data_IF_808924307570
#
_entry.id   IF_808924307570
#
_cell.length_a   1.000
_cell.length_b   1.000
_cell.length_c   1.000
_cell.angle_alpha   90.00
_cell.angle_beta   90.00
_cell.angle_gamma   90.00
#
_symmetry.space_group_name_H-M   'P 1'
#
loop_
_entity.id
_entity.type
_entity.pdbx_description
1 polymer ?
#
# COMPACT_ATOMS: atom_id res chain seq x y z
N UNK A 1 0.34 6.80 21.11
CA UNK A 1 -0.98 6.16 20.24
C UNK A 1 -1.60 5.16 21.18
N UNK A 2 -0.52 4.33 21.82
CA UNK A 2 -0.73 3.06 22.63
C UNK A 2 -1.00 1.93 22.12
N UNK A 3 -0.66 1.42 21.05
CA UNK A 3 -0.65 0.64 19.87
C UNK A 3 -0.21 -0.52 21.16
N UNK A 4 -0.31 -2.21 20.90
CA UNK A 4 0.59 -3.17 21.47
C UNK A 4 1.00 -3.88 20.18
N UNK A 5 0.82 -3.37 18.86
CA UNK A 5 0.70 -4.02 17.40
C UNK A 5 0.54 -3.34 16.33
N UNK A 6 1.32 -3.50 15.36
CA UNK A 6 1.24 -2.84 13.78
C UNK A 6 0.55 -3.63 12.57
N UNK A 7 -0.23 -3.32 11.97
CA UNK A 7 -0.84 -4.21 10.93
C UNK A 7 -0.06 -3.64 9.71
N UNK A 8 -0.15 -3.97 8.26
CA UNK A 8 0.92 -3.88 7.44
C UNK A 8 0.25 -4.08 5.97
N UNK A 9 -0.51 -3.45 5.10
CA UNK A 9 -1.09 -4.14 4.13
C UNK A 9 -0.13 -3.82 3.17
N UNK A 10 0.56 -2.60 2.77
CA UNK A 10 1.04 -2.73 1.33
C UNK A 10 2.28 -2.88 1.41
N UNK A 11 3.25 -2.80 2.82
CA UNK A 11 4.58 -3.44 2.75
C UNK A 11 4.42 -5.16 2.60
N UNK A 12 3.27 -5.44 2.81
CA UNK A 12 3.68 -7.02 3.12
C UNK A 12 3.11 -7.60 1.58
N UNK A 13 2.17 -6.68 0.80
CA UNK A 13 1.52 -7.24 -0.53
C UNK A 13 2.87 -7.41 -1.53
N UNK A 14 3.88 -6.51 -1.04
CA UNK A 14 4.79 -6.13 -1.84
C UNK A 14 5.74 -6.67 -1.65
N UNK A 15 5.97 -7.75 -0.44
CA UNK A 15 7.17 -8.47 -0.19
C UNK A 15 7.64 -9.64 -1.37
N UNK A 16 8.46 -10.28 -1.47
CA UNK A 16 8.41 -11.04 -2.18
C UNK A 16 8.20 -12.72 -2.35
N UNK A 17 7.47 -12.76 -0.83
CA UNK A 17 7.01 -14.09 -0.81
C UNK A 17 4.91 -14.04 -1.69
N UNK A 18 4.63 -12.70 -1.34
CA UNK A 18 3.24 -12.73 -1.46
C UNK A 18 3.61 -12.82 -2.95
N UNK A 19 1.93 -13.81 -3.19
CA UNK A 19 1.41 -14.12 -4.76
C UNK A 19 1.05 -13.40 -5.73
N UNK A 20 1.13 -11.66 -5.08
CA UNK A 20 0.33 -10.29 -6.01
C UNK A 20 2.29 -10.90 -7.04
N UNK A 21 1.46 -9.96 -8.68
CA UNK A 21 2.42 -9.97 -9.52
C UNK A 21 3.26 -9.02 -9.32
N UNK A 22 4.53 -9.46 -10.15
CA UNK A 22 5.38 -8.56 -9.85
C UNK A 22 5.55 -6.86 -10.40
N UNK A 23 4.69 -6.66 -11.06
CA UNK A 23 3.91 -5.47 -11.82
C UNK A 23 3.52 -4.48 -10.75
N UNK A 24 2.65 -5.39 -10.12
CA UNK A 24 2.00 -4.08 -8.97
C UNK A 24 3.58 -3.97 -7.71
N UNK A 25 4.02 -5.49 -7.08
CA UNK A 25 5.43 -4.84 -6.41
C UNK A 25 6.30 -3.65 -7.00
N UNK A 26 6.32 -3.74 -8.23
CA UNK A 26 7.56 -2.60 -8.87
C UNK A 26 6.76 -1.17 -8.85
N UNK A 27 4.92 -1.07 -8.96
CA UNK A 27 4.27 -0.06 -8.99
C UNK A 27 4.58 0.84 -7.76
N UNK A 28 4.60 -0.28 -6.59
CA UNK A 28 4.11 0.54 -5.46
C UNK A 28 5.78 0.68 -4.90
N UNK A 29 6.96 -0.03 -5.51
CA UNK A 29 8.45 1.08 -5.30
C UNK A 29 8.96 2.02 -6.28
N UNK A 30 7.90 2.30 -7.23
CA UNK A 30 8.30 3.54 -7.98
C UNK A 30 7.32 4.37 -7.51
N UNK A 31 6.08 4.08 -6.78
CA UNK A 31 5.40 5.71 -6.21
C UNK A 31 5.75 6.10 -5.16
N UNK A 32 5.40 7.45 -5.79
CA UNK A 32 5.44 8.55 -4.33
C UNK A 32 4.53 8.43 -3.23
N UNK A 33 4.45 9.17 -1.90
CA UNK A 33 3.35 9.05 -1.05
C UNK A 33 2.46 9.65 -2.01
N UNK A 34 2.38 10.93 -2.77
CA UNK A 34 1.51 11.61 -3.56
C UNK A 34 0.77 11.09 -4.70
N UNK A 35 1.08 9.80 -5.47
CA UNK A 35 0.80 8.94 -5.89
C UNK A 35 -0.68 7.88 -6.25
N UNK A 36 -1.01 7.92 -4.74
CA UNK A 36 -2.73 7.40 -4.38
C UNK A 36 -3.64 8.32 -4.33
N UNK A 37 -4.35 7.46 -5.09
CA UNK A 37 -6.18 8.41 -4.33
C UNK A 37 -6.54 7.97 -3.86
N UNK A 38 -8.13 8.58 -3.50
CA UNK A 38 -9.11 8.59 -2.32
C UNK A 38 -9.98 8.43 -3.53
N UNK A 39 -10.84 7.11 -3.45
CA UNK A 39 -12.05 7.24 -4.62
C UNK A 39 -13.48 7.08 -3.48
N UNK A 40 -14.10 7.01 -4.38
CA UNK A 40 -15.91 7.08 -3.93
C UNK A 40 -15.92 7.51 -3.07
N UNK A 41 -15.52 8.93 -2.61
CA UNK A 41 -15.31 9.76 -1.37
C UNK A 41 -17.09 10.31 -0.88
N UNK A 42 -17.77 9.89 -2.04
CA UNK A 42 -19.60 10.20 -1.42
C UNK A 42 -20.37 8.92 -1.37
N UNK A 43 -19.85 7.56 -1.71
CA UNK A 43 -20.67 6.77 -1.10
C UNK A 43 -19.78 5.36 -0.52
N UNK A 44 -20.08 4.19 -0.22
CA UNK A 44 -19.47 3.32 0.61
C UNK A 44 -19.02 2.10 -0.57
N UNK A 45 -18.36 1.21 -0.12
CA UNK A 45 -16.62 1.56 0.28
C UNK A 45 -16.39 3.01 -0.22
N UNK A 46 -15.77 3.55 0.57
CA UNK A 46 -14.01 4.81 0.30
C UNK A 46 -12.81 3.64 0.13
N UNK A 47 -12.11 4.33 -0.79
CA UNK A 47 -10.94 3.21 -1.57
C UNK A 47 -10.04 4.16 -1.51
N UNK A 48 -8.77 3.88 -1.18
CA UNK A 48 -7.44 4.54 -0.86
C UNK A 48 -6.58 3.30 -2.25
N UNK A 49 -5.98 3.66 -3.40
CA UNK A 49 -5.64 2.90 -4.38
C UNK A 49 -4.20 3.87 -5.13
N UNK A 50 -3.66 2.93 -5.80
CA UNK A 50 -2.43 3.48 -6.69
C UNK A 50 -3.54 4.45 -7.66
N UNK A 51 -2.12 5.92 -8.45
CA UNK A 51 -2.82 6.37 -9.80
C UNK A 51 -2.48 5.50 -10.73
N UNK A 52 -3.46 5.39 -11.36
CA UNK A 52 -3.54 4.61 -13.04
C UNK A 52 -4.21 5.41 -13.64
N UNK A 53 -4.69 4.89 -14.70
CA UNK A 53 -5.40 5.73 -15.53
C UNK A 53 -6.72 5.42 -15.48
N UNK A 54 -7.39 4.30 -15.30
CA UNK A 54 -8.47 4.04 -14.41
C UNK A 54 -8.61 4.77 -13.14
N UNK A 55 -8.11 4.71 -12.07
CA UNK A 55 -8.30 5.67 -10.67
C UNK A 55 -8.35 7.25 -11.50
N UNK A 56 -7.84 7.16 -12.57
CA UNK A 56 -8.26 8.77 -12.25
C UNK A 56 -9.19 9.22 -13.14
N UNK A 57 -9.80 8.42 -13.81
CA UNK A 57 -11.35 8.66 -14.46
C UNK A 57 -11.82 8.41 -13.65
N UNK A 58 -11.84 7.90 -12.25
CA UNK A 58 -12.53 7.31 -11.45
C UNK A 58 -12.54 8.27 -10.25
N UNK A 59 -11.55 9.16 -9.73
CA UNK A 59 -11.29 10.16 -9.09
C UNK A 59 -12.82 11.61 -9.59
N UNK A 60 -12.96 12.17 -10.17
CA UNK A 60 -14.01 12.42 -10.46
C UNK A 60 -15.35 12.41 -9.97
N UNK A 61 -15.44 11.26 -10.18
CA UNK A 61 -17.35 10.64 -10.48
C UNK A 61 -17.87 10.38 -9.30
N UNK A 62 -16.60 10.92 -7.88
CA UNK A 62 -17.05 11.16 -6.25
C UNK A 62 -17.69 9.81 -5.46
N UNK A 63 -18.71 9.60 -6.74
CA UNK A 63 -19.76 8.01 -6.52
C UNK A 63 -19.84 7.04 -7.38
N UNK A 64 -19.69 5.82 -7.12
CA UNK A 64 -19.80 5.01 -8.41
C UNK A 64 -19.76 3.62 -7.18
N UNK A 65 -20.41 2.34 -8.02
CA UNK A 65 -20.24 1.21 -8.10
C UNK A 65 -18.36 0.65 -7.76
N UNK A 66 -18.29 0.23 -6.44
CA UNK A 66 -16.86 -0.41 -6.28
C UNK A 66 -16.99 -1.52 -6.76
N UNK A 67 -18.05 -2.54 -6.76
CA UNK A 67 -17.82 -3.60 -7.03
C UNK A 67 -16.99 -3.77 -8.32
N UNK A 68 -17.97 -3.47 -9.38
CA UNK A 68 -18.29 -3.08 -10.83
C UNK A 68 -16.34 -3.29 -11.05
N UNK A 69 -15.35 -1.91 -10.39
CA UNK A 69 -14.19 -1.51 -10.69
C UNK A 69 -13.76 -2.78 -10.16
N UNK A 70 -13.43 -3.79 -9.13
CA UNK A 70 -13.18 -4.64 -8.31
C UNK A 70 -13.38 -6.12 -9.15
N UNK A 71 -14.14 -6.29 -10.11
CA UNK A 71 -14.22 -7.42 -10.76
C UNK A 71 -12.94 -8.50 -11.50
N UNK A 72 -12.22 -7.46 -12.06
CA UNK A 72 -11.08 -8.10 -12.49
C UNK A 72 -10.03 -7.64 -11.49
N UNK A 73 -9.47 -8.06 -10.31
CA UNK A 73 -9.37 -8.61 -9.22
C UNK A 73 -7.92 -9.65 -9.83
N UNK A 74 -8.59 -11.06 -10.19
CA UNK A 74 -7.09 -11.68 -10.28
C UNK A 74 -6.68 -11.39 -11.37
N UNK A 75 -6.73 -11.07 -13.01
CA UNK A 75 -6.23 -10.30 -13.67
C UNK A 75 -5.16 -9.41 -13.53
N UNK A 76 -5.35 -8.39 -12.70
CA UNK A 76 -4.50 -7.36 -11.26
C UNK A 76 -3.33 -8.17 -11.10
N UNK A 77 -3.94 -9.21 -9.78
CA UNK A 77 -3.12 -10.06 -8.89
C UNK A 77 -2.44 -10.83 -8.86
N UNK A 78 -2.70 -11.80 -9.81
CA UNK A 78 -2.11 -12.32 -11.02
C UNK A 78 -1.58 -12.54 -12.17
N UNK A 79 -2.20 -11.70 -12.67
CA UNK A 79 -1.99 -11.44 -14.20
C UNK A 79 -1.04 -10.39 -14.36
N UNK A 80 -0.86 -9.34 -13.42
CA UNK A 80 -0.31 -8.01 -13.39
C UNK A 80 -0.54 -7.33 -14.15
N UNK A 81 -1.89 -7.50 -14.56
CA UNK A 81 -2.77 -6.05 -15.65
C UNK A 81 -2.62 -5.10 -14.84
N UNK A 82 -2.17 -4.01 -14.14
CA UNK A 82 -2.63 -2.84 -13.84
C UNK A 82 -3.95 -2.02 -13.23
N UNK A 83 -4.33 -2.43 -15.29
CA UNK A 83 -5.59 -1.50 -15.37
C UNK A 83 -7.10 -2.43 -14.77
N UNK A 84 -6.65 -3.90 -15.06
CA UNK A 84 -7.54 -4.73 -14.56
C UNK A 84 -8.70 -4.63 -13.56
N UNK A 85 -8.04 -4.32 -12.20
CA UNK A 85 -9.02 -3.78 -11.27
C UNK A 85 -8.27 -2.66 -10.90
N UNK A 86 -9.05 -1.59 -9.76
CA UNK A 86 -8.47 -0.74 -8.93
C UNK A 86 -7.47 -1.41 -8.03
N UNK A 87 -6.41 -0.64 -7.94
CA UNK A 87 -4.98 -1.22 -7.22
C UNK A 87 -5.42 -1.00 -6.11
N UNK A 88 -5.36 -1.32 -4.97
CA UNK A 88 -5.78 -0.16 -3.47
C UNK A 88 -4.08 -0.82 -2.74
N UNK A 89 -3.50 0.21 -2.66
CA UNK A 89 -3.01 0.77 -2.13
C UNK A 89 -3.07 1.90 -1.64
N UNK A 90 -1.77 2.06 0.03
CA UNK A 90 -1.78 3.01 1.22
C UNK A 90 -1.09 3.91 0.73
N UNK A 91 -1.00 5.25 1.41
CA UNK A 91 0.27 6.08 0.95
C UNK A 91 1.50 5.58 1.36
N UNK A 92 1.62 4.84 2.15
CA UNK A 92 2.73 4.04 2.48
C UNK A 92 3.60 3.58 1.29
N UNK A 93 3.36 3.65 0.52
CA UNK A 93 3.81 3.34 -0.97
C UNK A 93 5.12 4.21 -1.24
N UNK A 94 5.29 5.56 -0.81
CA UNK A 94 6.31 6.56 -0.88
C UNK A 94 7.50 6.30 0.43
N UNK A 95 7.06 4.95 1.04
CA UNK A 95 8.33 4.24 2.10
C UNK A 95 8.60 2.89 1.84
N UNK A 96 8.44 2.55 0.44
CA UNK A 96 8.56 1.29 -0.19
C UNK A 96 9.57 1.56 -1.06
N UNK A 97 10.96 1.05 -0.57
CA UNK A 97 11.94 1.55 -2.12
C UNK A 97 12.72 0.12 -2.80
N UNK A 98 12.15 -1.28 -2.35
CA UNK A 98 12.32 -2.30 -2.44
C UNK A 98 11.82 -3.28 -2.39
N UNK A 99 11.58 -4.34 -2.86
CA UNK A 99 10.73 -5.83 -2.94
C UNK A 99 11.92 -6.28 -1.87
N UNK A 100 11.73 -6.45 -0.95
CA UNK A 100 11.77 -7.35 0.44
C UNK A 100 11.06 -8.96 0.77
N UNK A 101 11.79 -9.92 1.45
CA UNK A 101 11.29 -11.08 2.19
C UNK A 101 10.30 -10.28 3.20
N UNK A 102 9.32 -11.52 3.21
CA UNK A 102 8.56 -11.19 4.61
C UNK A 102 9.68 -11.04 6.01
N UNK A 103 10.69 -12.21 5.84
CA UNK A 103 11.53 -12.11 7.22
C UNK A 103 11.98 -10.81 6.74
N UNK A 104 12.79 -10.08 6.12
CA UNK A 104 13.93 -9.36 5.95
C UNK A 104 12.65 -7.87 6.73
N UNK A 105 11.38 -7.57 5.68
CA UNK A 105 10.89 -7.19 6.29
C UNK A 105 10.57 -6.53 7.74
N UNK A 106 10.31 -7.97 8.47
CA UNK A 106 9.99 -7.77 10.30
C UNK A 106 10.98 -7.98 10.58
N UNK A 107 12.40 -8.28 10.56
CA UNK A 107 13.38 -7.82 10.56
C UNK A 107 14.14 -6.36 10.46
N UNK A 108 13.83 -5.80 10.39
CA UNK A 108 13.70 -4.75 9.09
C UNK A 108 12.88 -3.65 10.43
N UNK A 109 11.67 -3.82 10.58
CA UNK A 109 10.28 -3.42 11.30
C UNK A 109 11.10 -3.55 12.84
N UNK A 110 11.20 -4.95 13.73
CA UNK A 110 12.18 -4.64 14.67
C UNK A 110 13.38 -3.86 14.86
N UNK A 111 14.15 -3.91 14.10
CA UNK A 111 14.99 -3.44 14.73
C UNK A 111 15.21 -1.75 14.30
N UNK A 112 14.30 -1.28 13.18
CA UNK A 112 14.38 0.47 13.18
C UNK A 112 13.33 0.64 14.33
N UNK A 113 12.43 -0.12 15.41
CA UNK A 113 11.68 0.21 16.28
C UNK A 113 12.83 0.26 17.89
N UNK A 114 13.34 -0.88 17.66
CA UNK A 114 14.48 -0.54 18.91
C UNK A 114 15.32 0.37 18.92
N UNK A 115 15.84 0.65 17.32
CA UNK A 115 16.50 2.04 17.40
C UNK A 115 15.98 3.20 17.54
N UNK A 116 15.09 3.65 17.24
CA UNK A 116 13.71 4.69 17.48
C UNK A 116 13.64 4.78 19.10
N UNK A 117 13.27 4.09 19.55
CA UNK A 117 13.06 3.91 21.12
C UNK A 117 14.23 4.52 22.05
N UNK A 118 15.36 3.32 21.23
CA UNK A 118 16.64 3.95 22.27
C UNK A 118 16.98 5.68 21.95
N UNK A 119 16.73 6.23 20.85
CA UNK A 119 16.80 7.05 20.23
C UNK A 119 15.76 8.41 21.22
N UNK A 120 14.58 7.96 21.61
CA UNK A 120 13.98 8.79 22.06
C UNK A 120 14.64 9.01 23.32
N UNK A 121 14.88 7.34 24.11
CA UNK A 121 14.57 7.54 25.56
C UNK A 121 15.89 8.27 25.85
N UNK A 122 16.70 8.32 24.49
CA UNK A 122 18.77 9.10 25.48
C UNK A 122 17.99 10.49 24.75
N UNK A 123 17.11 11.25 24.38
CA UNK A 123 16.91 12.32 24.27
C UNK A 123 15.85 13.19 25.15
N UNK A 124 15.06 12.25 25.40
CA UNK A 124 13.76 12.99 26.71
C UNK A 124 14.11 12.51 28.15
N UNK A 125 15.31 11.41 28.54
CA UNK A 125 15.59 11.36 29.69
C UNK A 125 16.75 11.61 30.13
N UNK A 126 17.56 12.27 29.92
CA UNK A 126 18.38 13.30 29.83
C UNK A 126 18.58 14.35 30.66
#
# INVERSE_FOLDING_TARGET
MGAEGVQMGTRMLSCSDSPVHNNWKQAVVAAKETDTVFLNQQSRPALRALRTERTEKLLPLGKFNAMEHLAGIPELYFGGEMEAAIPLSGQVVGRIDAVKSADEILQDTMSGFYSAVARLASTYTA
#
